data_IF_612150865282
#
_entry.id   IF_612150865282
#
_cell.length_a   1.000
_cell.length_b   1.000
_cell.length_c   1.000
_cell.angle_alpha   90.00
_cell.angle_beta   90.00
_cell.angle_gamma   90.00
#
_symmetry.space_group_name_H-M   'P 1'
#
loop_
_entity.id
_entity.type
_entity.pdbx_description
1 polymer ?
#
# COMPACT_ATOMS: atom_id res chain seq x y z
N UNK A 1 -15.92 26.13 -12.67
CA UNK A 1 -16.77 25.10 -11.61
C UNK A 1 -15.73 23.89 -12.54
N UNK A 2 -15.20 23.53 -11.26
CA UNK A 2 -13.92 21.84 -11.82
C UNK A 2 -15.02 21.33 -12.13
N UNK A 3 -14.90 20.18 -12.76
CA UNK A 3 -15.63 19.29 -13.65
C UNK A 3 -15.72 17.64 -12.49
N UNK A 4 -16.66 17.17 -12.23
CA UNK A 4 -16.36 16.25 -11.04
C UNK A 4 -15.06 15.07 -11.54
N UNK A 5 -14.86 14.80 -12.33
CA UNK A 5 -13.47 14.29 -12.45
C UNK A 5 -12.14 15.01 -12.52
N UNK A 6 -12.01 16.23 -12.66
CA UNK A 6 -11.17 17.31 -12.80
C UNK A 6 -10.57 17.66 -10.95
N UNK A 7 -12.02 17.22 -10.28
CA UNK A 7 -11.62 17.45 -9.28
C UNK A 7 -11.23 16.06 -8.55
N UNK A 8 -11.55 14.80 -8.44
CA UNK A 8 -10.87 13.29 -8.36
C UNK A 8 -9.63 13.58 -8.66
N UNK A 9 -9.27 14.00 -9.67
CA UNK A 9 -7.86 13.83 -9.75
C UNK A 9 -7.13 14.89 -9.26
N UNK A 10 -7.53 15.86 -8.81
CA UNK A 10 -6.70 17.06 -7.92
C UNK A 10 -6.82 15.83 -6.51
N UNK A 11 -7.79 15.23 -5.85
CA UNK A 11 -7.83 14.92 -4.71
C UNK A 11 -6.51 13.98 -4.70
N UNK A 12 -6.41 13.00 -6.30
CA UNK A 12 -5.43 11.99 -5.98
C UNK A 12 -4.24 11.87 -5.98
N UNK A 13 -4.34 13.56 -6.81
CA UNK A 13 -2.63 14.09 -6.64
C UNK A 13 -1.94 14.58 -5.56
N UNK A 14 -2.34 15.29 -4.63
CA UNK A 14 -2.62 15.42 -3.27
C UNK A 14 -2.35 14.40 -2.62
N UNK A 15 -2.96 13.52 -2.85
CA UNK A 15 -3.06 12.08 -1.63
C UNK A 15 -1.71 11.34 -2.18
N UNK A 16 -1.22 11.06 -3.33
CA UNK A 16 0.03 11.14 -3.78
C UNK A 16 1.23 11.64 -2.90
N UNK A 17 1.02 13.10 -3.07
CA UNK A 17 2.17 13.82 -2.26
C UNK A 17 2.35 14.11 -1.40
N UNK A 18 1.05 13.78 -0.37
CA UNK A 18 0.98 13.11 1.20
C UNK A 18 1.90 12.07 1.18
N UNK A 19 1.49 11.05 0.61
CA UNK A 19 2.03 9.22 0.70
C UNK A 19 3.47 9.59 0.26
N UNK A 20 4.06 10.35 -0.50
CA UNK A 20 5.13 10.40 -1.03
C UNK A 20 6.63 11.26 -0.13
N UNK A 21 5.34 12.45 0.67
CA UNK A 21 6.05 12.83 1.78
C UNK A 21 6.36 12.47 3.01
N UNK A 22 5.02 11.24 3.50
CA UNK A 22 5.10 10.27 4.48
C UNK A 22 6.49 9.56 4.28
N UNK A 23 6.38 9.04 3.15
CA UNK A 23 7.53 7.86 3.41
C UNK A 23 9.49 8.82 3.32
N UNK A 24 9.46 9.51 2.66
CA UNK A 24 10.14 10.84 3.33
C UNK A 24 10.54 10.75 5.04
N UNK A 25 9.53 11.17 5.35
CA UNK A 25 9.69 11.39 6.91
C UNK A 25 9.88 9.98 7.52
N UNK A 26 9.21 8.51 7.37
CA UNK A 26 9.65 7.49 8.10
C UNK A 26 11.19 7.17 7.43
N UNK A 27 11.92 7.63 6.18
CA UNK A 27 13.11 7.33 5.74
C UNK A 27 13.78 7.94 6.94
N UNK A 28 13.26 9.64 7.52
CA UNK A 28 14.29 10.21 8.49
C UNK A 28 14.22 9.54 10.04
N UNK A 29 12.79 8.98 10.12
CA UNK A 29 12.78 8.24 11.33
C UNK A 29 13.53 7.04 11.77
N UNK A 30 14.64 6.98 11.20
CA UNK A 30 15.39 5.32 11.30
C UNK A 30 15.51 5.29 12.65
N UNK A 31 16.14 6.12 13.92
CA UNK A 31 16.44 6.23 15.10
C UNK A 31 15.28 5.79 15.77
N UNK A 32 14.29 5.70 15.43
CA UNK A 32 13.25 5.38 16.21
C UNK A 32 12.14 3.97 15.95
N UNK A 33 12.20 3.19 17.39
CA UNK A 33 11.79 1.81 16.54
C UNK A 33 10.12 1.39 16.08
N UNK A 34 10.23 0.92 14.79
CA UNK A 34 9.22 0.58 13.96
C UNK A 34 7.95 0.65 14.79
N UNK A 35 7.48 0.27 15.69
CA UNK A 35 6.26 -0.05 16.53
C UNK A 35 5.97 1.40 17.11
N UNK A 36 6.98 2.13 17.26
CA UNK A 36 6.61 3.47 17.63
C UNK A 36 5.85 4.24 16.46
N UNK A 37 6.82 4.74 15.70
CA UNK A 37 6.38 5.02 14.18
C UNK A 37 5.22 4.31 13.78
N UNK A 38 4.82 3.64 14.13
CA UNK A 38 3.51 2.59 13.56
C UNK A 38 2.60 3.00 14.54
N UNK A 39 2.81 3.34 15.56
CA UNK A 39 1.59 3.48 17.05
C UNK A 39 1.06 5.41 16.98
N UNK A 40 2.41 5.63 16.45
CA UNK A 40 2.03 7.07 16.50
C UNK A 40 1.08 7.78 15.20
N UNK A 41 1.20 6.86 13.91
CA UNK A 41 0.88 6.91 12.99
C UNK A 41 -0.94 6.58 12.63
N UNK A 42 -0.80 5.28 13.54
CA UNK A 42 -2.24 4.89 13.67
C UNK A 42 -3.24 5.85 14.86
N UNK A 43 -2.75 6.37 15.54
CA UNK A 43 -2.89 7.62 16.56
C UNK A 43 -3.35 8.82 15.70
N UNK A 44 -2.49 8.86 15.02
CA UNK A 44 -3.02 10.40 14.29
C UNK A 44 -4.24 10.44 13.18
N UNK A 45 -3.97 9.01 12.77
CA UNK A 45 -4.88 8.64 11.51
C UNK A 45 -6.09 8.42 12.29
N UNK A 46 -6.30 8.25 13.80
CA UNK A 46 -7.77 7.96 14.15
C UNK A 46 -8.34 9.59 14.20
N UNK A 47 -8.00 10.45 14.45
CA UNK A 47 -8.26 11.76 14.59
C UNK A 47 -9.34 12.23 13.81
N UNK A 48 -8.66 12.47 12.39
CA UNK A 48 -9.51 12.81 10.68
C UNK A 48 -10.94 11.74 10.71
N UNK A 49 -10.77 10.50 11.05
CA UNK A 49 -11.54 9.80 10.92
C UNK A 49 -12.66 9.83 11.74
N UNK A 50 -12.69 10.29 13.54
CA UNK A 50 -13.47 10.65 13.78
C UNK A 50 -14.24 11.95 13.79
N UNK A 51 -13.89 13.06 12.98
CA UNK A 51 -14.04 14.08 12.30
C UNK A 51 -15.19 13.83 11.06
N UNK A 52 -14.46 12.97 10.66
CA UNK A 52 -15.28 12.55 9.28
C UNK A 52 -16.41 11.64 9.17
N UNK A 53 -16.76 11.33 10.57
CA UNK A 53 -17.78 9.80 10.69
C UNK A 53 -19.32 11.52 11.09
N UNK A 54 -20.31 11.17 10.16
CA UNK A 54 -21.19 11.86 10.86
C UNK A 54 -21.95 11.17 12.24
N UNK A 55 -22.03 12.46 12.95
CA UNK A 55 -22.69 11.64 14.41
C UNK A 55 -24.00 10.93 14.61
N UNK A 56 -24.73 10.73 13.37
CA UNK A 56 -25.93 9.64 13.44
C UNK A 56 -25.57 8.13 13.56
N UNK A 57 -24.24 8.18 12.49
CA UNK A 57 -23.18 6.75 12.55
C UNK A 57 -22.81 6.70 13.93
N UNK A 58 -22.11 6.85 14.83
CA UNK A 58 -21.40 6.39 15.74
C UNK A 58 -21.81 5.29 16.36
N UNK A 59 -22.37 4.39 16.69
CA UNK A 59 -23.53 3.40 17.02
C UNK A 59 -23.17 2.47 15.95
N UNK A 60 -23.12 2.68 14.67
CA UNK A 60 -22.93 2.21 13.61
C UNK A 60 -21.83 1.69 13.08
N UNK A 61 -20.77 2.36 13.44
CA UNK A 61 -19.10 2.40 13.05
C UNK A 61 -18.49 0.41 13.18
N UNK A 62 -18.85 0.10 14.84
CA UNK A 62 -18.52 -1.14 14.97
C UNK A 62 -19.29 -2.48 14.09
N UNK A 63 -20.36 -2.33 13.67
CA UNK A 63 -21.28 -3.36 13.31
C UNK A 63 -20.32 -3.77 11.86
N UNK A 64 -20.22 -4.73 12.02
CA UNK A 64 -19.64 -5.50 10.81
C UNK A 64 -20.12 -6.85 10.90
N UNK A 65 -20.88 -7.19 8.93
CA UNK A 65 -21.87 -8.42 8.99
C UNK A 65 -20.67 -9.67 8.97
N UNK A 66 -19.68 -9.67 8.50
CA UNK A 66 -18.15 -10.18 8.41
C UNK A 66 -17.31 -9.89 8.82
N UNK A 67 -16.98 -10.75 10.47
CA UNK A 67 -16.01 -9.76 11.20
C UNK A 67 -14.49 -10.45 11.10
N UNK A 68 -14.54 -11.82 10.09
CA UNK A 68 -13.11 -12.62 10.10
C UNK A 68 -12.77 -12.31 9.06
N UNK A 69 -13.27 -11.79 7.84
CA UNK A 69 -13.11 -11.23 6.44
C UNK A 69 -12.24 -9.88 7.21
N UNK A 70 -12.99 -8.87 7.99
CA UNK A 70 -12.01 -7.49 8.47
C UNK A 70 -10.91 -8.07 9.22
N UNK A 71 -11.03 -9.10 10.05
CA UNK A 71 -9.63 -9.37 10.98
C UNK A 71 -8.80 -9.50 9.96
N UNK A 72 -8.81 -10.84 8.90
CA UNK A 72 -7.96 -11.03 7.77
C UNK A 72 -7.78 -9.80 6.97
N UNK A 73 -8.36 -8.69 6.52
CA UNK A 73 -7.85 -7.67 5.93
C UNK A 73 -7.12 -6.77 6.94
N UNK A 74 -7.47 -6.40 8.31
CA UNK A 74 -6.48 -5.66 9.15
C UNK A 74 -5.40 -6.15 9.17
N UNK A 75 -4.66 -8.22 9.20
CA UNK A 75 -3.91 -8.85 9.90
C UNK A 75 -2.93 -8.40 8.25
N UNK A 76 -3.43 -8.50 7.25
CA UNK A 76 -2.85 -8.03 6.09
C UNK A 76 -1.99 -7.22 6.01
N UNK A 77 -3.17 -6.17 5.91
CA UNK A 77 -2.66 -4.30 6.16
C UNK A 77 -1.67 -4.33 7.50
N UNK A 78 -1.75 -4.76 8.37
CA UNK A 78 -0.66 -4.58 9.13
C UNK A 78 0.58 -5.10 9.20
N UNK A 79 0.64 -6.48 8.52
CA UNK A 79 1.94 -6.85 8.06
C UNK A 79 2.28 -5.88 6.97
N UNK A 80 1.63 -5.88 5.89
CA UNK A 80 1.81 -4.86 4.79
C UNK A 80 2.39 -3.84 5.38
N UNK A 81 2.14 -3.22 6.03
CA UNK A 81 2.68 -2.01 6.69
C UNK A 81 3.78 -1.90 7.51
N UNK A 82 3.78 -2.79 8.55
CA UNK A 82 5.45 -2.97 8.98
C UNK A 82 6.53 -3.75 7.77
N UNK A 83 6.32 -4.49 7.27
CA UNK A 83 7.00 -4.62 5.78
C UNK A 83 7.42 -3.78 5.05
N UNK A 84 6.76 -2.24 4.69
CA UNK A 84 7.01 -1.35 4.09
C UNK A 84 8.28 -0.96 5.00
N UNK A 85 7.56 -0.31 6.36
CA UNK A 85 8.35 0.78 6.93
C UNK A 85 10.21 -0.42 7.52
N UNK A 86 10.09 -1.81 7.65
CA UNK A 86 11.20 -2.19 7.97
C UNK A 86 12.38 -1.98 6.43
N UNK A 87 11.40 -2.14 5.22
CA UNK A 87 11.96 -1.88 3.80
C UNK A 87 12.77 -0.49 3.84
N UNK A 88 11.95 0.15 3.73
CA UNK A 88 12.43 2.10 4.10
C UNK A 88 13.58 2.02 4.38
N UNK A 89 13.48 2.10 6.06
CA UNK A 89 14.81 1.69 6.89
C UNK A 89 16.16 1.13 6.45
N UNK A 90 16.04 -0.15 6.19
CA UNK A 90 17.42 -1.12 5.93
C UNK A 90 17.57 -0.87 3.89
N UNK A 91 16.80 -0.08 3.06
CA UNK A 91 16.87 0.09 1.59
C UNK A 91 16.78 1.40 1.13
N UNK A 92 17.63 1.80 0.07
CA UNK A 92 17.48 3.25 -0.92
C UNK A 92 15.75 3.37 -0.68
N UNK A 93 15.28 4.31 -0.55
CA UNK A 93 13.87 5.06 -0.98
C UNK A 93 13.49 4.68 -2.05
N UNK A 94 14.45 4.97 -3.44
CA UNK A 94 14.04 4.60 -4.69
C UNK A 94 13.49 3.47 -5.07
N UNK A 95 14.71 2.13 -4.00
CA UNK A 95 14.87 1.15 -4.47
C UNK A 95 12.90 0.40 -3.57
N UNK A 96 13.06 1.02 -2.87
CA UNK A 96 11.45 0.36 -1.72
C UNK A 96 10.35 1.16 -2.94
N UNK A 97 10.05 2.32 -3.31
CA UNK A 97 9.44 2.58 -4.07
C UNK A 97 9.20 1.94 -5.51
N UNK A 98 10.40 2.20 -5.94
CA UNK A 98 10.30 0.89 -7.02
C UNK A 98 9.89 -0.40 -7.32
N UNK A 99 10.18 -0.98 -6.19
CA UNK A 99 9.67 -2.21 -5.99
C UNK A 99 7.95 -2.21 -5.50
N UNK A 100 7.52 -1.62 -4.95
CA UNK A 100 6.23 -0.93 -4.61
C UNK A 100 5.34 -0.85 -6.09
N UNK A 101 5.95 -0.74 -6.77
CA UNK A 101 5.14 -0.61 -8.19
C UNK A 101 5.00 -2.05 -8.75
N UNK A 102 5.45 -2.89 -8.10
CA UNK A 102 4.84 -4.29 -8.66
C UNK A 102 3.13 -4.44 -7.71
N UNK A 103 2.92 -3.81 -7.03
CA UNK A 103 1.93 -4.36 -6.49
C UNK A 103 0.38 -4.32 -7.54
N UNK A 104 0.46 -3.36 -8.43
CA UNK A 104 -0.67 -3.45 -9.24
C UNK A 104 -0.65 -4.96 -10.35
N UNK A 105 0.50 -6.11 -10.23
CA UNK A 105 0.89 -7.15 -10.82
C UNK A 105 -0.04 -7.77 -10.04
N UNK A 106 0.24 -8.55 -8.65
CA UNK A 106 -0.09 -8.95 -7.38
C UNK A 106 -1.52 -9.00 -7.66
N UNK A 107 -1.92 -7.69 -7.64
CA UNK A 107 -3.54 -7.25 -7.25
C UNK A 107 -4.02 -7.80 -8.63
N UNK A 108 -3.87 -8.03 -9.58
CA UNK A 108 -4.05 -8.29 -10.88
C UNK A 108 -3.99 -10.20 -10.76
N UNK A 109 -2.99 -10.38 -10.60
CA UNK A 109 -3.05 -12.14 -10.15
C UNK A 109 -3.76 -12.38 -9.01
N UNK A 110 -3.82 -11.82 -8.07
CA UNK A 110 -4.93 -12.17 -6.72
C UNK A 110 -6.50 -11.62 -7.21
N UNK A 111 -6.74 -10.98 -8.73
CA UNK A 111 -8.26 -10.84 -9.35
C UNK A 111 -8.34 -12.30 -9.82
N UNK A 112 -7.65 -13.00 -10.55
CA UNK A 112 -8.01 -13.65 -11.11
C UNK A 112 -8.03 -15.17 -10.30
N UNK A 113 -7.33 -15.58 -9.76
CA UNK A 113 -7.43 -16.51 -8.48
C UNK A 113 -8.20 -16.24 -7.60
N UNK A 114 -8.71 -15.12 -6.61
CA UNK A 114 -9.98 -14.72 -5.49
C UNK A 114 -10.93 -14.33 -5.90
N UNK A 115 -10.95 -13.75 -7.03
CA UNK A 115 -12.54 -12.72 -7.85
C UNK A 115 -13.01 -13.67 -9.05
N UNK A 116 -12.09 -14.69 -9.45
CA UNK A 116 -11.94 -15.54 -11.21
C UNK A 116 -12.66 -14.29 -12.46
N UNK A 117 -12.35 -13.34 -11.81
CA UNK A 117 -12.09 -12.23 -12.68
C UNK A 117 -11.01 -12.67 -14.56
N UNK A 118 -11.81 -12.61 -15.67
CA UNK A 118 -11.31 -12.50 -16.61
C UNK A 118 -10.06 -11.49 -16.87
N UNK A 119 -8.82 -11.32 -16.84
CA UNK A 119 -8.39 -10.50 -17.18
C UNK A 119 -7.93 -10.26 -19.09
N UNK A 120 -8.06 -9.49 -19.38
CA UNK A 120 -7.74 -9.22 -20.92
C UNK A 120 -6.24 -9.34 -21.05
N UNK A 121 -5.75 -9.35 -22.02
CA UNK A 121 -4.48 -9.42 -22.79
C UNK A 121 -4.12 -7.89 -22.74
N UNK A 122 -4.08 -6.75 -22.90
CA UNK A 122 -4.03 -5.28 -22.34
C UNK A 122 -3.71 -4.98 -21.37
N UNK A 123 -4.09 -5.76 -20.13
CA UNK A 123 -4.22 -5.25 -18.66
C UNK A 123 -2.74 -6.13 -18.70
N UNK A 124 -2.75 -8.02 -19.32
CA UNK A 124 -1.31 -8.39 -18.90
C UNK A 124 0.30 -8.13 -19.46
N UNK A 125 -0.27 -7.37 -20.69
CA UNK A 125 0.82 -6.52 -21.88
C UNK A 125 1.70 -5.20 -20.59
N UNK A 126 0.77 -4.00 -19.88
CA UNK A 126 0.72 -3.55 -19.00
C UNK A 126 1.46 -3.22 -17.73
N UNK A 127 1.40 -4.37 -17.20
CA UNK A 127 1.72 -5.45 -16.10
C UNK A 127 3.09 -5.80 -16.23
N UNK A 128 3.52 -6.45 -17.94
CA UNK A 128 4.65 -6.53 -18.36
C UNK A 128 5.66 -5.50 -18.23
N UNK A 129 5.17 -4.78 -18.65
CA UNK A 129 5.90 -3.29 -19.25
C UNK A 129 6.41 -2.57 -18.33
N UNK A 130 5.43 -2.52 -16.81
CA UNK A 130 5.95 -2.07 -15.50
C UNK A 130 6.65 -2.94 -15.17
N UNK A 131 6.66 -4.02 -15.04
CA UNK A 131 7.87 -5.15 -14.20
C UNK A 131 9.28 -4.63 -15.46
N UNK A 132 9.20 -4.64 -16.49
CA UNK A 132 10.56 -4.52 -17.27
C UNK A 132 11.30 -3.11 -16.56
N UNK A 133 9.71 -2.17 -16.51
CA UNK A 133 10.34 -0.46 -15.99
C UNK A 133 11.22 -0.94 -14.79
N UNK A 134 10.28 -1.95 -13.93
CA UNK A 134 10.80 -1.89 -12.28
C UNK A 134 12.90 -2.46 -12.23
N UNK A 135 12.78 -3.58 -12.83
CA UNK A 135 13.96 -4.10 -12.88
C UNK A 135 15.30 -2.93 -13.69
N UNK A 136 14.37 -1.78 -14.79
CA UNK A 136 15.56 -1.30 -14.78
C UNK A 136 15.98 0.25 -13.59
N UNK A 137 15.24 0.17 -12.85
CA UNK A 137 15.36 0.96 -12.00
C UNK A 137 15.80 0.69 -11.13
N UNK A 138 15.57 -0.95 -10.10
CA UNK A 138 16.06 -1.17 -9.21
C UNK A 138 17.56 -2.05 -9.42
N UNK A 139 18.15 -1.41 -11.04
CA UNK A 139 19.31 -1.46 -11.25
C UNK A 139 20.16 -3.24 -10.62
N UNK A 140 19.21 -4.18 -10.15
CA UNK A 140 19.74 -5.36 -9.60
C UNK A 140 21.67 -6.02 -9.73
N UNK A 141 21.99 -4.81 -8.90
CA UNK A 141 24.05 -5.03 -8.59
C UNK A 141 23.72 -6.69 -7.80
N UNK A 142 23.61 -8.17 -8.89
CA UNK A 142 24.06 -9.35 -8.07
C UNK A 142 25.14 -9.34 -6.95
N UNK A 143 25.82 -7.89 -6.69
CA UNK A 143 26.73 -7.88 -5.77
C UNK A 143 26.38 -8.09 -4.23
N UNK A 144 25.25 -8.18 -3.75
CA UNK A 144 24.59 -8.53 -2.27
C UNK A 144 23.77 -8.79 -2.38
N UNK A 145 23.33 -9.85 -2.30
CA UNK A 145 21.45 -10.46 -1.93
C UNK A 145 21.10 -9.84 -0.69
N UNK A 146 20.67 -8.79 -0.63
CA UNK A 146 19.80 -8.25 0.78
C UNK A 146 18.75 -8.87 1.09
N UNK A 147 18.74 -9.68 2.22
CA UNK A 147 17.45 -10.62 3.01
C UNK A 147 16.48 -8.92 2.71
N UNK A 148 17.07 -8.07 2.93
CA UNK A 148 15.94 -7.02 3.14
C UNK A 148 15.31 -6.49 1.91
N UNK A 149 15.25 -7.32 0.86
CA UNK A 149 14.56 -7.16 -0.11
C UNK A 149 13.17 -7.67 -0.66
N UNK A 150 13.19 -8.73 0.63
CA UNK A 150 11.39 -9.55 0.40
C UNK A 150 10.87 -8.78 1.39
N UNK A 151 11.02 -7.58 2.07
CA UNK A 151 9.93 -6.68 2.27
C UNK A 151 8.99 -6.45 1.39
N UNK A 152 9.55 -5.58 0.76
CA UNK A 152 8.80 -4.54 0.02
C UNK A 152 7.40 -5.26 -1.02
N UNK A 153 8.04 -6.86 -1.18
CA UNK A 153 7.42 -8.13 -1.98
C UNK A 153 6.44 -8.56 -1.10
N UNK A 154 6.51 -8.63 0.28
CA UNK A 154 5.76 -8.93 1.56
C UNK A 154 4.63 -7.80 1.71
N UNK A 155 4.88 -6.24 1.29
CA UNK A 155 3.95 -5.36 1.23
C UNK A 155 3.47 -5.25 -0.17
N UNK A 156 3.71 -5.78 -1.28
CA UNK A 156 3.35 -5.59 -2.46
C UNK A 156 1.99 -7.19 -2.20
N UNK A 157 2.18 -8.23 -1.60
CA UNK A 157 1.53 -9.06 -1.43
C UNK A 157 0.06 -8.23 -0.49
N UNK A 158 0.41 -8.11 0.50
CA UNK A 158 -0.44 -7.99 1.40
C UNK A 158 -1.09 -6.42 1.39
N UNK A 159 -0.83 -5.36 0.50
CA UNK A 159 -1.60 -4.12 -0.55
C UNK A 159 -2.42 -5.07 -1.36
N UNK A 160 -1.91 -5.60 -1.87
CA UNK A 160 -3.15 -6.74 -3.04
C UNK A 160 -4.21 -7.39 -2.22
N UNK A 161 -3.60 -8.20 -1.42
CA UNK A 161 -4.56 -8.47 -0.28
C UNK A 161 -6.11 -7.95 -0.09
N UNK A 162 -5.71 -6.50 0.53
CA UNK A 162 -6.41 -5.66 1.13
C UNK A 162 -6.91 -4.96 -0.30
N UNK A 163 -6.61 -4.75 -1.07
CA UNK A 163 -7.56 -4.06 -2.39
C UNK A 163 -8.36 -4.91 -2.80
N UNK A 164 -7.87 -6.72 -3.10
CA UNK A 164 -9.14 -7.32 -3.17
C UNK A 164 -10.08 -7.72 -2.79
N UNK A 165 -10.23 -7.63 -1.09
CA UNK A 165 -10.86 -7.72 0.45
C UNK A 165 -11.74 -6.41 0.47
N UNK A 166 -11.78 -5.45 -0.16
CA UNK A 166 -12.77 -4.55 -0.11
C UNK A 166 -13.13 -4.53 -1.21
N UNK A 167 -13.05 -5.23 -2.43
CA UNK A 167 -14.26 -5.72 -3.61
C UNK A 167 -14.95 -6.31 -3.10
#
# INVERSE_FOLDING_TARGET
MLSKNQLGFFYMFISVCAFSLMDVIVKWSEDYPVGQVLFFRGFCGIIPILFLIPKDRYLDFYKTTRPFLHFKRCLAGLIALVSIFVALRNLPLATVVSISFAAPIFITIFSIFLLKEKVGIYRWLAVLVGFVGIIFITEPGFSSLNLYYIYPIIFCLGLSYVAIAIR
#
